data_IF_237676368362
#
_entry.id   IF_237676368362
#
_cell.length_a   1.000
_cell.length_b   1.000
_cell.length_c   1.000
_cell.angle_alpha   90.00
_cell.angle_beta   90.00
_cell.angle_gamma   90.00
#
_symmetry.space_group_name_H-M   'P 1'
#
loop_
_entity.id
_entity.type
_entity.pdbx_description
1 polymer ?
#
# COMPACT_ATOMS: atom_id res chain seq x y z
N UNK A 1 -75.60 -35.00 8.71
CA UNK A 1 -74.19 -36.07 8.07
C UNK A 1 -74.01 -35.25 7.00
N UNK A 2 -72.36 -34.39 6.39
CA UNK A 2 -71.91 -33.91 5.87
C UNK A 2 -72.26 -32.20 6.36
N UNK A 3 -71.51 -31.28 5.67
CA UNK A 3 -70.14 -31.47 5.52
C UNK A 3 -69.13 -30.56 6.00
N UNK A 4 -67.84 -30.29 6.21
CA UNK A 4 -66.61 -29.56 6.78
C UNK A 4 -66.12 -28.63 5.11
N UNK A 5 -66.38 -27.65 5.94
CA UNK A 5 -65.89 -26.57 5.13
C UNK A 5 -64.29 -26.58 5.82
N UNK A 6 -62.96 -26.80 5.07
CA UNK A 6 -61.81 -26.29 5.83
C UNK A 6 -61.67 -25.13 4.60
N UNK A 7 -61.27 -23.78 5.62
CA UNK A 7 -60.29 -22.87 4.24
C UNK A 7 -59.47 -22.58 4.74
N UNK A 8 -58.26 -22.92 3.51
CA UNK A 8 -57.19 -22.98 3.35
C UNK A 8 -56.53 -21.29 3.30
N UNK A 9 -55.58 -20.91 4.18
CA UNK A 9 -54.77 -19.38 4.17
C UNK A 9 -54.19 -19.92 3.34
N UNK A 10 -53.66 -19.41 2.57
CA UNK A 10 -52.42 -19.34 1.69
C UNK A 10 -51.64 -18.17 2.22
N UNK A 11 -50.74 -18.73 3.43
CA UNK A 11 -49.80 -17.08 3.51
C UNK A 11 -48.99 -17.11 2.76
N UNK A 12 -48.65 -15.96 1.94
CA UNK A 12 -48.22 -15.11 0.86
C UNK A 12 -47.03 -14.89 1.69
N UNK A 13 -45.59 -15.75 1.67
CA UNK A 13 -43.89 -15.40 2.17
C UNK A 13 -43.62 -13.75 1.26
N UNK A 14 -43.63 -13.36 1.37
CA UNK A 14 -42.68 -12.47 1.22
C UNK A 14 -41.02 -12.57 1.35
N UNK A 15 -40.61 -13.16 0.60
CA UNK A 15 -38.99 -12.98 0.26
C UNK A 15 -38.92 -11.69 0.15
N UNK A 16 -38.43 -10.90 1.05
CA UNK A 16 -37.45 -9.47 0.90
C UNK A 16 -36.08 -9.58 0.78
N UNK A 17 -35.96 -9.78 -0.41
CA UNK A 17 -34.53 -10.15 -1.06
C UNK A 17 -33.94 -8.44 -0.88
N UNK A 18 -33.04 -8.84 0.55
CA UNK A 18 -31.89 -7.46 0.25
C UNK A 18 -30.96 -7.73 -0.89
N UNK A 19 -31.07 -7.41 -2.14
CA UNK A 19 -29.94 -6.87 -2.96
C UNK A 19 -28.99 -5.97 -2.15
N UNK A 20 -28.13 -6.57 -1.93
CA UNK A 20 -26.67 -6.13 -1.42
C UNK A 20 -26.58 -5.10 -2.77
N UNK A 21 -26.46 -3.79 -2.40
CA UNK A 21 -26.23 -2.73 -3.08
C UNK A 21 -24.45 -2.06 -3.04
N UNK A 22 -24.10 -3.32 -3.83
CA UNK A 22 -22.16 -3.00 -3.38
C UNK A 22 -22.45 -1.66 -4.68
N UNK A 23 -21.49 -0.77 -3.65
CA UNK A 23 -21.18 0.42 -4.64
C UNK A 23 -20.34 -0.17 -5.99
N UNK A 24 -20.49 0.32 -6.89
CA UNK A 24 -19.96 0.26 -8.34
C UNK A 24 -17.85 0.83 -7.79
N UNK A 25 -17.05 0.10 -8.09
CA UNK A 25 -15.94 0.69 -8.35
C UNK A 25 -15.98 2.05 -9.14
N UNK A 26 -15.13 2.67 -8.15
CA UNK A 26 -14.54 4.02 -8.72
C UNK A 26 -13.82 4.03 -10.00
N UNK A 27 -14.35 4.46 -11.13
CA UNK A 27 -13.92 4.64 -12.74
C UNK A 27 -12.97 5.99 -13.02
N UNK A 28 -11.94 5.79 -13.25
CA UNK A 28 -10.85 6.57 -14.08
C UNK A 28 -11.46 7.14 -15.31
N UNK A 29 -12.36 7.10 -16.02
CA UNK A 29 -12.43 6.83 -17.39
C UNK A 29 -12.31 8.31 -18.09
N UNK A 30 -11.11 8.70 -19.07
CA UNK A 30 -10.74 9.74 -19.53
C UNK A 30 -10.19 10.73 -18.23
N UNK A 31 -9.69 10.23 -17.19
CA UNK A 31 -8.42 11.12 -16.63
C UNK A 31 -7.58 11.04 -16.83
N UNK A 32 -7.13 12.52 -17.60
CA UNK A 32 -5.52 12.53 -18.24
C UNK A 32 -4.66 12.37 -16.73
N UNK A 33 -3.56 11.87 -16.95
CA UNK A 33 -2.64 11.99 -15.94
C UNK A 33 -0.94 13.03 -16.79
N UNK A 34 -1.18 14.09 -16.13
CA UNK A 34 0.11 15.08 -16.63
C UNK A 34 1.55 14.71 -15.58
N UNK A 35 2.65 14.67 -16.32
CA UNK A 35 3.53 14.71 -15.72
C UNK A 35 4.09 16.30 -15.88
N UNK A 36 4.32 16.42 -14.33
CA UNK A 36 4.75 17.91 -14.19
C UNK A 36 6.20 17.94 -13.58
N UNK A 37 6.88 19.16 -14.23
CA UNK A 37 8.18 19.28 -13.96
C UNK A 37 7.87 20.55 -12.37
N UNK A 38 8.52 20.37 -11.16
CA UNK A 38 8.54 21.20 -10.18
C UNK A 38 10.12 22.11 -9.97
N UNK A 39 10.32 23.37 -10.97
CA UNK A 39 11.16 24.06 -11.02
C UNK A 39 11.42 25.36 -9.84
N UNK A 40 10.57 25.36 -9.52
CA UNK A 40 10.46 26.49 -8.39
C UNK A 40 9.44 26.22 -7.18
N UNK A 41 9.70 26.92 -5.81
CA UNK A 41 9.55 26.89 -4.94
C UNK A 41 7.65 27.07 -4.61
N UNK A 42 6.98 28.62 -5.61
CA UNK A 42 5.95 28.96 -5.67
C UNK A 42 4.90 27.78 -6.67
N UNK A 43 5.40 26.80 -7.59
CA UNK A 43 5.00 25.73 -8.16
C UNK A 43 4.85 24.47 -7.04
N UNK A 44 5.86 24.19 -6.37
CA UNK A 44 6.21 23.41 -5.16
C UNK A 44 4.92 23.90 -4.10
N UNK A 45 4.57 24.53 -3.47
CA UNK A 45 3.94 25.19 -2.40
C UNK A 45 2.27 25.08 -3.10
N UNK A 46 1.66 25.92 -4.43
CA UNK A 46 0.81 25.46 -5.19
C UNK A 46 0.15 24.38 -5.23
N UNK A 47 0.95 23.15 -5.70
CA UNK A 47 0.94 21.89 -6.16
C UNK A 47 0.57 20.92 -4.68
N UNK A 48 1.27 21.10 -3.38
CA UNK A 48 1.32 20.86 -1.82
C UNK A 48 -0.12 21.39 -1.55
N UNK A 49 -0.43 22.69 -1.77
CA UNK A 49 -1.89 22.93 -1.59
C UNK A 49 -3.25 21.81 -1.94
N UNK A 50 -3.13 21.69 -3.06
CA UNK A 50 -3.93 20.92 -4.37
C UNK A 50 -3.98 19.49 -3.78
N UNK A 51 -2.69 18.81 -2.94
CA UNK A 51 -2.96 17.88 -2.11
C UNK A 51 -3.39 17.74 -1.06
N UNK A 52 -3.36 18.85 0.07
CA UNK A 52 -3.58 18.63 1.23
C UNK A 52 -4.93 18.92 0.90
N UNK A 53 -5.90 19.53 0.19
CA UNK A 53 -7.06 20.09 -0.12
C UNK A 53 -7.37 19.56 -1.43
N UNK A 54 -7.59 18.39 -1.48
CA UNK A 54 -8.15 17.74 -2.87
C UNK A 54 -9.69 17.78 -3.47
N UNK A 55 -10.06 18.85 -4.17
CA UNK A 55 -10.90 19.10 -4.82
C UNK A 55 -11.08 18.34 -6.24
N UNK A 56 -11.08 17.26 -5.92
CA UNK A 56 -11.01 16.13 -7.43
C UNK A 56 -9.25 16.25 -7.76
N UNK A 57 -8.55 16.65 -7.57
CA UNK A 57 -7.10 16.60 -7.68
C UNK A 57 -6.78 15.38 -7.38
N UNK A 58 -6.00 14.20 -7.76
CA UNK A 58 -5.13 13.31 -7.36
C UNK A 58 -3.65 13.19 -7.57
N UNK A 59 -2.97 12.93 -6.86
CA UNK A 59 -1.17 12.59 -7.06
C UNK A 59 -1.02 10.98 -7.62
N UNK A 60 -0.25 10.83 -8.40
CA UNK A 60 0.56 9.62 -8.68
C UNK A 60 2.28 9.59 -7.52
N UNK A 61 2.79 10.58 -7.20
CA UNK A 61 3.74 10.99 -6.94
C UNK A 61 3.71 12.29 -6.01
N UNK A 62 3.97 12.20 -4.74
CA UNK A 62 3.47 13.20 -3.82
C UNK A 62 4.67 14.77 -4.24
N UNK A 63 3.97 15.75 -4.51
CA UNK A 63 4.50 16.94 -4.83
C UNK A 63 6.12 17.29 -3.68
N UNK A 64 7.22 16.87 -3.14
CA UNK A 64 8.01 16.87 -1.83
C UNK A 64 9.21 18.20 -1.96
N UNK A 65 9.69 18.51 -2.65
CA UNK A 65 10.58 19.04 -3.57
C UNK A 65 10.92 19.71 -4.51
N UNK A 66 11.81 20.80 -5.02
CA UNK A 66 11.88 21.40 -6.33
C UNK A 66 12.62 20.74 -7.05
N UNK A 67 13.22 20.79 -8.48
CA UNK A 67 13.86 19.86 -9.20
C UNK A 67 13.61 18.24 -9.27
N UNK A 68 12.19 18.10 -9.24
CA UNK A 68 11.43 16.80 -8.93
C UNK A 68 10.56 16.72 -10.56
N UNK A 69 10.00 15.84 -10.86
CA UNK A 69 8.80 15.13 -11.15
C UNK A 69 7.68 14.99 -10.45
N UNK A 70 6.33 15.28 -10.59
CA UNK A 70 5.00 14.69 -9.98
C UNK A 70 4.40 14.11 -11.17
N UNK A 71 3.18 13.13 -11.11
CA UNK A 71 2.16 12.79 -11.87
C UNK A 71 0.89 13.05 -10.89
N UNK A 72 -0.02 14.37 -11.86
CA UNK A 72 -1.14 15.00 -11.54
C UNK A 72 -1.89 14.09 -12.25
N UNK A 73 -3.03 13.65 -11.83
CA UNK A 73 -4.51 13.41 -12.50
C UNK A 73 -5.09 14.02 -12.31
N UNK A 74 -5.96 14.67 -13.51
CA UNK A 74 -6.71 15.33 -13.77
C UNK A 74 -8.35 15.03 -14.13
N UNK A 75 -9.16 15.04 -13.91
CA UNK A 75 -10.41 14.40 -13.84
C UNK A 75 -10.99 15.57 -15.04
N UNK A 76 -11.92 14.62 -15.98
CA UNK A 76 -12.25 15.52 -16.71
C UNK A 76 -12.81 17.31 -16.81
N UNK A 77 -13.64 17.26 -15.82
CA UNK A 77 -14.54 18.02 -15.27
C UNK A 77 -13.60 18.76 -14.64
N UNK A 78 -12.09 19.22 -14.37
CA UNK A 78 -11.14 19.32 -14.00
C UNK A 78 -10.49 20.38 -15.22
N UNK A 79 -10.30 20.41 -16.41
CA UNK A 79 -9.68 20.16 -17.09
C UNK A 79 -9.64 21.83 -16.98
N UNK A 80 -10.54 22.22 -17.43
CA UNK A 80 -10.82 24.04 -17.65
C UNK A 80 -9.75 24.83 -16.00
N UNK A 81 -9.77 24.67 -14.60
CA UNK A 81 -9.10 24.77 -13.60
C UNK A 81 -7.70 24.50 -13.82
N UNK A 82 -7.06 23.34 -14.49
CA UNK A 82 -5.86 22.84 -14.45
C UNK A 82 -5.33 23.79 -15.80
N UNK A 83 -5.84 23.99 -16.87
CA UNK A 83 -5.20 24.89 -17.92
C UNK A 83 -5.45 26.16 -17.28
N UNK A 84 -5.86 26.66 -16.46
CA UNK A 84 -5.54 28.43 -15.80
C UNK A 84 -4.91 27.99 -14.79
N UNK A 85 -4.33 26.88 -14.06
CA UNK A 85 -3.29 26.49 -13.08
C UNK A 85 -2.02 26.50 -14.10
N UNK A 86 -1.58 25.92 -15.32
CA UNK A 86 -0.95 25.90 -15.80
C UNK A 86 -0.41 26.82 -16.61
N UNK A 87 -0.97 27.61 -16.88
CA UNK A 87 -0.58 29.09 -17.61
C UNK A 87 -0.66 29.93 -16.28
N UNK A 88 -0.99 30.01 -15.43
CA UNK A 88 -0.25 30.90 -14.08
C UNK A 88 0.57 30.91 -13.62
N UNK A 89 1.61 29.27 -13.14
CA UNK A 89 2.60 28.79 -12.86
C UNK A 89 3.83 28.20 -13.42
N UNK A 90 3.22 28.60 -15.08
CA UNK A 90 3.83 27.96 -15.77
C UNK A 90 4.41 26.42 -15.80
N UNK A 91 3.67 25.98 -15.67
CA UNK A 91 4.10 24.31 -14.76
C UNK A 91 4.41 23.59 -16.44
N UNK A 92 5.54 23.02 -16.26
CA UNK A 92 5.97 22.00 -17.79
C UNK A 92 5.62 20.80 -17.40
N UNK A 93 4.01 20.69 -18.55
CA UNK A 93 2.91 19.98 -18.11
C UNK A 93 2.95 18.77 -19.23
N UNK A 94 3.37 17.52 -19.22
CA UNK A 94 3.45 16.73 -20.41
C UNK A 94 2.37 15.38 -20.24
N UNK A 95 1.60 15.41 -21.10
CA UNK A 95 0.50 14.13 -20.77
C UNK A 95 1.08 12.70 -20.77
N UNK A 96 1.01 12.19 -19.60
CA UNK A 96 1.80 11.23 -18.83
C UNK A 96 0.82 10.07 -20.02
N UNK A 97 -0.31 10.06 -19.68
CA UNK A 97 -1.24 9.37 -20.08
C UNK A 97 -2.79 9.69 -20.48
N UNK A 98 -3.25 9.12 -21.41
CA UNK A 98 -4.61 10.03 -21.60
C UNK A 98 -5.97 9.40 -21.27
N UNK A 99 -5.71 8.40 -20.41
CA UNK A 99 -6.78 7.52 -19.55
C UNK A 99 -6.33 6.86 -18.41
N UNK A 100 -6.72 7.40 -17.17
CA UNK A 100 -5.74 6.44 -16.01
C UNK A 100 -6.37 5.07 -16.28
N UNK A 101 -7.93 5.12 -16.39
CA UNK A 101 -8.05 3.67 -16.27
C UNK A 101 -7.83 2.92 -17.03
N UNK A 102 -7.18 2.69 -18.44
CA UNK A 102 -6.65 1.85 -19.19
C UNK A 102 -5.33 1.44 -18.51
N UNK A 103 -4.38 2.20 -17.81
CA UNK A 103 -3.22 1.96 -16.87
C UNK A 103 -4.00 1.29 -15.59
N UNK A 104 -4.77 1.44 -14.81
CA UNK A 104 -5.42 0.46 -13.76
C UNK A 104 -6.06 -0.83 -14.21
N UNK A 105 -7.02 -0.90 -15.68
CA UNK A 105 -7.13 -2.05 -15.77
C UNK A 105 -6.14 -2.98 -16.28
N UNK A 106 -4.94 -2.56 -16.81
CA UNK A 106 -4.00 -3.51 -17.24
C UNK A 106 -3.28 -3.61 -15.90
N UNK A 107 -3.06 -3.20 -14.32
CA UNK A 107 -2.52 -3.67 -13.58
C UNK A 107 -3.16 -5.18 -12.61
N UNK A 108 -4.53 -4.80 -13.28
CA UNK A 108 -5.56 -5.65 -12.51
C UNK A 108 -5.76 -7.20 -13.27
N UNK A 109 -5.55 -7.05 -14.80
CA UNK A 109 -5.38 -8.33 -15.24
C UNK A 109 -4.38 -9.24 -15.30
N UNK A 110 -3.70 -8.99 -14.07
CA UNK A 110 -2.83 -9.84 -14.19
C UNK A 110 -3.08 -11.00 -12.97
N UNK A 111 -4.18 -10.99 -12.24
CA UNK A 111 -4.58 -12.29 -11.40
C UNK A 111 -4.06 -13.66 -12.03
N UNK A 112 -3.41 -14.17 -11.34
CA UNK A 112 -3.15 -15.64 -11.40
C UNK A 112 -3.69 -16.22 -10.19
N UNK A 113 -4.10 -17.81 -10.88
CA UNK A 113 -4.57 -18.76 -9.32
C UNK A 113 -3.17 -18.81 -8.61
N UNK A 114 -2.19 -18.56 -9.22
CA UNK A 114 -0.60 -18.98 -8.33
C UNK A 114 -0.06 -18.26 -7.45
N UNK A 115 0.10 -17.68 -6.32
CA UNK A 115 0.92 -16.79 -5.74
C UNK A 115 2.13 -16.70 -6.45
N UNK A 116 2.62 -15.21 -6.67
CA UNK A 116 4.15 -14.85 -7.10
C UNK A 116 4.32 -13.40 -7.48
N UNK A 117 5.64 -12.91 -8.22
CA UNK A 117 5.75 -11.97 -8.49
C UNK A 117 5.88 -11.03 -9.84
N UNK A 118 4.70 -11.65 -10.33
CA UNK A 118 4.67 -11.24 -11.57
C UNK A 118 2.60 -10.71 -11.91
N UNK A 119 2.43 -10.19 -10.88
CA UNK A 119 0.86 -9.43 -10.57
C UNK A 119 1.42 -9.18 -9.15
N UNK A 120 -0.03 -8.07 -9.02
CA UNK A 120 -0.24 -7.44 -7.63
C UNK A 120 -1.26 -8.11 -6.97
N UNK A 121 -1.39 -8.77 -5.96
CA UNK A 121 -2.19 -9.90 -4.63
C UNK A 121 -3.24 -8.92 -4.22
N UNK A 122 -4.34 -9.70 -3.92
CA UNK A 122 -5.45 -8.82 -2.90
C UNK A 122 -5.08 -9.58 -1.80
N UNK A 123 -5.30 -9.00 -0.32
CA UNK A 123 -5.16 -9.26 0.39
C UNK A 123 -5.30 -10.74 0.99
N UNK A 124 -6.28 -11.44 0.73
CA UNK A 124 -6.85 -12.79 0.32
C UNK A 124 -5.61 -13.37 0.02
N UNK A 125 -5.09 -13.52 -1.43
CA UNK A 125 -4.27 -14.35 -2.15
C UNK A 125 -2.58 -13.90 -1.18
N UNK A 126 -2.57 -13.28 -0.41
CA UNK A 126 -1.30 -12.68 0.50
C UNK A 126 -1.50 -13.50 1.58
N UNK A 127 -2.44 -13.16 2.40
CA UNK A 127 -2.80 -14.16 3.45
C UNK A 127 -3.13 -15.54 3.37
N UNK A 128 -3.28 -16.28 2.19
CA UNK A 128 -3.21 -17.44 2.45
C UNK A 128 -2.17 -18.03 1.58
N UNK A 129 -1.28 -17.13 1.33
CA UNK A 129 0.51 -17.61 0.61
C UNK A 129 1.08 -17.61 2.09
N UNK A 130 1.54 -16.97 2.88
CA UNK A 130 1.67 -16.43 4.38
C UNK A 130 1.17 -17.81 5.49
N UNK A 131 0.02 -18.31 5.22
CA UNK A 131 -0.25 -19.81 5.71
C UNK A 131 0.34 -20.80 5.34
N UNK A 132 0.43 -20.82 3.86
CA UNK A 132 1.73 -21.77 2.94
C UNK A 132 2.53 -21.55 3.36
N UNK A 133 3.22 -20.59 3.76
CA UNK A 133 4.63 -20.66 4.81
C UNK A 133 4.85 -20.97 5.98
N UNK A 134 4.23 -20.73 6.89
CA UNK A 134 4.04 -21.19 8.02
C UNK A 134 3.76 -23.20 8.01
N UNK A 135 2.96 -24.18 7.01
CA UNK A 135 2.27 -24.66 7.07
C UNK A 135 4.08 -25.72 6.21
N UNK A 136 4.71 -25.45 5.37
CA UNK A 136 6.09 -26.00 4.74
C UNK A 136 6.82 -25.17 5.26
N UNK A 137 7.36 -24.91 6.48
CA UNK A 137 8.49 -24.23 6.84
C UNK A 137 8.31 -24.04 8.62
N UNK A 138 7.60 -24.96 9.45
CA UNK A 138 6.61 -25.12 10.45
C UNK A 138 8.08 -24.76 11.46
N UNK A 139 9.37 -25.08 11.60
CA UNK A 139 10.53 -25.14 11.81
C UNK A 139 10.86 -24.07 12.50
N UNK A 140 10.94 -22.61 11.21
CA UNK A 140 11.37 -21.68 10.67
C UNK A 140 10.68 -20.52 11.00
N UNK A 141 8.98 -20.54 10.25
CA UNK A 141 8.35 -19.77 10.20
C UNK A 141 7.45 -20.04 11.14
N UNK A 142 6.85 -19.07 12.13
CA UNK A 142 5.80 -18.89 13.24
C UNK A 142 4.79 -18.17 12.18
N UNK A 143 3.24 -17.98 12.71
CA UNK A 143 2.74 -16.85 11.81
C UNK A 143 2.24 -15.36 13.10
N UNK A 144 2.57 -14.35 12.78
CA UNK A 144 2.23 -13.15 13.69
C UNK A 144 0.24 -12.43 13.06
N UNK A 145 0.52 -12.44 14.41
CA UNK A 145 -1.07 -11.06 14.17
C UNK A 145 -0.74 -9.96 15.10
N UNK A 146 -0.05 -8.50 14.74
CA UNK A 146 -0.39 -7.46 15.21
C UNK A 146 -1.44 -6.75 15.88
N UNK A 147 -2.68 -6.61 15.25
CA UNK A 147 -3.60 -6.39 15.70
C UNK A 147 -5.04 -6.69 14.97
N UNK A 148 -5.83 -6.00 15.32
CA UNK A 148 -7.26 -5.89 14.41
C UNK A 148 -7.19 -4.75 13.84
N UNK A 149 -7.66 -4.63 12.89
CA UNK A 149 -8.49 -2.93 11.82
C UNK A 149 -9.74 -1.82 12.40
N UNK A 150 -9.69 -1.42 11.97
CA UNK A 150 -11.20 -0.96 12.11
C UNK A 150 -12.52 -1.96 11.60
N UNK A 151 -12.55 -2.33 10.11
CA UNK A 151 -13.22 -2.83 10.15
C UNK A 151 -13.25 -4.23 10.23
N UNK A 152 -12.23 -4.88 11.43
CA UNK A 152 -12.26 -5.95 12.24
C UNK A 152 -11.13 -7.19 11.49
N UNK A 153 -10.61 -6.68 10.04
CA UNK A 153 -9.58 -7.77 9.72
C UNK A 153 -8.12 -7.60 10.11
N UNK A 154 -7.72 -9.06 10.74
CA UNK A 154 -6.59 -9.06 11.22
C UNK A 154 -4.84 -8.78 10.02
N UNK A 155 -4.64 -7.83 10.91
CA UNK A 155 -3.40 -7.74 10.60
C UNK A 155 -1.95 -8.72 10.41
N UNK A 156 -1.97 -9.50 9.57
CA UNK A 156 -1.18 -10.57 9.50
C UNK A 156 0.16 -10.52 8.71
N UNK A 157 0.82 -11.56 9.41
CA UNK A 157 2.23 -11.30 8.98
C UNK A 157 2.80 -12.91 9.40
N UNK A 158 4.36 -13.10 9.06
CA UNK A 158 4.96 -13.74 10.09
C UNK A 158 6.40 -13.58 10.53
N UNK A 159 6.73 -14.22 11.52
CA UNK A 159 8.26 -14.58 12.47
C UNK A 159 9.07 -15.25 11.58
N UNK A 160 10.29 -15.42 10.85
CA UNK A 160 11.24 -16.03 10.60
C UNK A 160 12.86 -16.45 11.20
N UNK A 161 12.47 -16.95 12.41
CA UNK A 161 13.72 -17.47 12.79
C UNK A 161 14.34 -18.71 12.74
N UNK A 162 16.09 -18.94 12.16
CA UNK A 162 16.64 -20.13 12.18
C UNK A 162 17.43 -20.33 13.57
N UNK A 163 17.76 -19.61 14.35
CA UNK A 163 18.33 -19.85 15.76
C UNK A 163 17.82 -18.95 16.83
N UNK A 164 17.74 -19.44 18.14
CA UNK A 164 17.33 -18.56 19.40
C UNK A 164 18.56 -17.50 19.76
N UNK A 165 18.08 -16.34 20.23
CA UNK A 165 19.13 -15.02 20.48
C UNK A 165 19.51 -14.40 19.29
N UNK A 166 18.89 -14.54 18.04
CA UNK A 166 19.02 -13.90 17.37
C UNK A 166 18.55 -12.25 17.36
N UNK A 167 18.92 -10.90 16.82
CA UNK A 167 18.61 -9.93 16.96
C UNK A 167 17.80 -9.75 15.52
N UNK A 168 16.42 -8.68 16.01
CA UNK A 168 15.16 -8.82 15.24
C UNK A 168 15.25 -7.72 14.33
N UNK A 169 15.10 -7.62 13.30
CA UNK A 169 14.49 -6.70 11.94
C UNK A 169 12.79 -6.65 12.33
N UNK A 170 12.42 -5.79 12.26
CA UNK A 170 10.77 -5.60 11.55
C UNK A 170 10.79 -4.57 10.48
N UNK A 171 10.08 -5.49 8.88
CA UNK A 171 10.01 -4.76 8.32
C UNK A 171 8.08 -4.94 7.98
N UNK A 172 7.67 -3.89 7.58
CA UNK A 172 6.50 -3.57 7.17
C UNK A 172 6.34 -3.01 5.77
N UNK A 173 4.79 -3.38 5.02
CA UNK A 173 4.70 -2.88 3.64
C UNK A 173 2.99 -2.50 3.88
N UNK A 174 3.27 -1.13 2.94
CA UNK A 174 1.87 -0.95 2.57
C UNK A 174 1.19 -0.12 4.07
N UNK A 175 2.13 0.64 4.92
CA UNK A 175 1.24 1.30 5.17
C UNK A 175 0.04 2.44 5.02
N UNK A 176 0.31 3.02 3.66
CA UNK A 176 0.14 3.55 2.23
C UNK A 176 -0.87 2.52 1.63
N UNK A 177 -2.29 2.14 1.82
CA UNK A 177 -2.86 1.42 0.65
C UNK A 177 -2.54 1.47 -0.85
N UNK A 178 -2.12 2.30 -1.57
CA UNK A 178 -2.25 2.68 -2.90
C UNK A 178 -0.76 2.48 -2.90
N UNK A 179 0.32 1.91 -2.71
CA UNK A 179 1.45 1.78 -2.48
C UNK A 179 1.68 0.17 -2.67
N UNK A 180 0.98 -0.83 -3.96
CA UNK A 180 1.12 -1.97 -3.87
C UNK A 180 2.59 -2.64 -4.20
N UNK A 181 3.46 -1.81 -4.55
CA UNK A 181 4.68 -2.13 -4.22
C UNK A 181 5.64 -2.91 -3.63
N UNK A 182 4.96 -2.33 -2.59
CA UNK A 182 5.81 -2.44 -0.66
C UNK A 182 5.35 -3.60 -0.28
N UNK A 183 3.66 -4.17 -0.48
CA UNK A 183 3.54 -5.41 0.21
C UNK A 183 4.50 -6.56 -1.33
N UNK A 184 4.26 -5.87 -2.57
CA UNK A 184 4.65 -7.11 -3.71
C UNK A 184 6.72 -7.51 -3.03
N UNK A 185 7.33 -6.65 -2.98
CA UNK A 185 8.86 -6.09 -2.54
C UNK A 185 8.73 -6.71 -0.93
N UNK A 186 8.10 -7.28 -0.18
CA UNK A 186 8.31 -7.13 0.90
C UNK A 186 7.99 -9.25 1.09
N UNK A 187 6.59 -9.20 0.61
CA UNK A 187 6.66 -11.08 0.31
C UNK A 187 7.82 -11.44 -0.47
N UNK A 188 8.21 -10.58 -1.48
CA UNK A 188 9.05 -11.27 -2.60
C UNK A 188 10.70 -11.62 -1.48
N UNK A 189 11.07 -10.63 -0.55
CA UNK A 189 12.29 -10.08 0.43
C UNK A 189 12.13 -11.67 1.32
N UNK A 190 10.50 -11.75 1.93
CA UNK A 190 10.50 -12.98 2.79
C UNK A 190 10.44 -14.54 2.07
N UNK A 191 10.38 -14.39 0.54
CA UNK A 191 10.95 -15.42 -0.11
C UNK A 191 12.15 -15.68 -0.22
N UNK A 192 12.50 -14.85 -0.31
CA UNK A 192 14.23 -15.05 -0.53
C UNK A 192 14.83 -15.56 0.59
N UNK A 193 14.29 -14.93 1.97
CA UNK A 193 14.71 -15.28 3.47
C UNK A 193 14.37 -16.80 3.35
N UNK A 194 13.67 -17.47 2.60
CA UNK A 194 13.24 -19.08 2.47
C UNK A 194 13.61 -19.57 1.66
N UNK A 195 14.16 -19.45 0.79
CA UNK A 195 14.68 -20.31 -0.22
C UNK A 195 15.60 -19.96 -0.87
N UNK A 196 16.46 -18.40 -0.94
CA UNK A 196 17.51 -18.52 -1.53
C UNK A 196 18.80 -19.15 -1.10
N UNK A 197 19.50 -19.64 -1.70
CA UNK A 197 21.07 -20.30 -1.87
C UNK A 197 22.26 -19.32 -1.48
N UNK A 198 21.99 -17.67 -1.96
CA UNK A 198 23.02 -16.67 -2.15
C UNK A 198 23.42 -17.16 -0.51
N UNK A 199 24.76 -16.59 -0.68
CA UNK A 199 25.53 -16.72 0.73
C UNK A 199 25.07 -15.73 1.67
N UNK A 200 24.83 -14.29 1.12
CA UNK A 200 24.62 -13.09 1.74
C UNK A 200 23.09 -13.16 2.00
N UNK A 201 22.08 -13.52 1.21
CA UNK A 201 20.91 -13.79 1.49
C UNK A 201 20.90 -14.33 3.00
N UNK A 202 21.52 -16.02 3.29
CA UNK A 202 21.11 -16.97 3.84
C UNK A 202 22.24 -16.64 5.08
N UNK A 203 22.96 -15.53 5.26
CA UNK A 203 23.54 -15.09 6.42
C UNK A 203 22.43 -13.87 6.55
N UNK A 204 22.07 -13.28 6.58
CA UNK A 204 21.21 -12.43 6.80
C UNK A 204 19.83 -13.20 7.51
N UNK A 205 19.12 -14.03 6.73
CA UNK A 205 18.59 -15.21 6.88
C UNK A 205 18.41 -15.80 8.47
N UNK A 206 19.93 -16.49 8.69
CA UNK A 206 20.05 -17.18 9.37
C UNK A 206 20.56 -16.32 10.91
N UNK A 207 21.29 -15.22 10.49
CA UNK A 207 21.44 -14.29 11.62
C UNK A 207 20.46 -13.25 12.20
N UNK A 208 19.49 -13.57 11.65
CA UNK A 208 18.70 -12.22 12.26
C UNK A 208 16.80 -12.81 12.47
N UNK A 209 16.50 -12.64 13.17
CA UNK A 209 14.84 -12.94 13.37
C UNK A 209 13.84 -11.75 12.82
N UNK A 210 13.33 -12.47 11.38
CA UNK A 210 12.68 -11.31 10.85
C UNK A 210 11.15 -11.78 11.23
N UNK A 211 10.39 -10.19 11.71
CA UNK A 211 9.25 -10.08 11.84
C UNK A 211 8.79 -9.32 10.84
N UNK A 212 7.96 -10.05 9.35
CA UNK A 212 7.59 -9.55 7.96
C UNK A 212 6.53 -9.37 8.58
N UNK A 213 5.30 -8.07 8.31
CA UNK A 213 4.17 -7.57 7.98
C UNK A 213 4.14 -7.36 7.02
N UNK A 214 3.67 -7.94 5.52
CA UNK A 214 3.33 -7.60 4.23
C UNK A 214 2.30 -6.30 4.15
N UNK A 215 1.35 -5.96 4.68
CA UNK A 215 0.27 -5.42 4.28
C UNK A 215 -0.30 -4.67 5.99
N UNK A 216 0.38 -3.59 6.83
CA UNK A 216 0.27 -2.78 7.83
C UNK A 216 -0.84 -2.50 7.47
N UNK A 217 -1.74 -1.86 6.44
CA UNK A 217 -3.08 -1.20 6.77
C UNK A 217 -4.23 -2.24 5.59
N UNK A 218 -4.73 -3.43 6.41
CA UNK A 218 -5.48 -4.09 5.57
C UNK A 218 -6.95 -3.80 5.13
N UNK A 219 -7.42 -2.33 5.20
CA UNK A 219 -9.17 -2.27 5.32
C UNK A 219 -8.77 -1.27 3.94
N UNK A 220 -7.61 -0.38 4.17
CA UNK A 220 -7.30 0.32 3.01
C UNK A 220 -7.19 -0.25 2.00
N UNK A 221 -6.17 -1.23 1.65
CA UNK A 221 -5.62 -2.34 0.56
C UNK A 221 -6.68 -2.54 0.09
N UNK A 222 -7.53 -3.63 1.00
CA UNK A 222 -8.79 -3.98 -0.01
C UNK A 222 -9.70 -2.78 -0.35
N UNK A 223 -9.50 -1.70 0.23
CA UNK A 223 -10.04 -0.51 -0.41
C UNK A 223 -9.84 -0.38 -1.69
N UNK A 224 -8.11 -0.31 -1.69
CA UNK A 224 -7.98 0.10 -3.20
C UNK A 224 -7.74 -1.30 -4.49
N UNK A 225 -8.55 -2.64 -4.14
CA UNK A 225 -8.35 -3.28 -4.69
C UNK A 225 -10.29 -3.36 -5.12
N UNK A 226 -11.08 -3.00 -4.38
CA UNK A 226 -12.54 -3.29 -4.31
C UNK A 226 -13.06 -1.70 -4.87
N UNK A 227 -12.93 -0.95 -4.27
CA UNK A 227 -13.39 0.62 -4.41
C UNK A 227 -12.73 1.88 -5.04
N UNK A 228 -11.66 1.98 -5.05
CA UNK A 228 -11.00 3.11 -5.06
C UNK A 228 -9.48 2.94 -5.27
N UNK A 229 -8.58 2.63 -6.66
CA UNK A 229 -7.07 2.35 -6.66
C UNK A 229 -6.14 3.29 -5.99
N UNK A 230 -6.88 4.59 -6.07
CA UNK A 230 -5.84 5.24 -5.69
C UNK A 230 -6.14 6.18 -3.86
N UNK A 231 -6.92 5.42 -3.09
CA UNK A 231 -6.46 5.40 -1.45
C UNK A 231 -5.74 5.13 -1.07
N UNK A 232 -5.36 5.84 -0.35
CA UNK A 232 -4.22 5.78 0.78
C UNK A 232 -4.20 5.30 2.26
N UNK A 233 -5.75 6.15 2.72
CA UNK A 233 -5.69 6.60 4.28
C UNK A 233 -6.09 4.83 4.95
N UNK A 234 -6.39 4.84 6.24
CA UNK A 234 -6.89 3.90 6.97
C UNK A 234 -8.46 4.27 6.58
N UNK A 235 -9.47 3.14 7.09
CA UNK A 235 -10.87 3.22 6.88
C UNK A 235 -11.84 3.41 7.91
N UNK A 236 -10.96 3.79 8.83
CA UNK A 236 -11.83 4.76 10.45
C UNK A 236 -12.38 5.81 9.87
N UNK A 237 -14.25 5.74 10.36
CA UNK A 237 -14.86 7.22 10.38
C UNK A 237 -14.29 7.88 11.00
N UNK A 238 -14.43 9.17 10.55
CA UNK A 238 -14.27 10.30 10.89
C UNK A 238 -15.13 11.51 10.95
N UNK A 239 -16.09 11.48 10.34
CA UNK A 239 -17.69 11.83 10.49
C UNK A 239 -18.39 10.95 9.29
N UNK A 240 -19.88 12.00 9.12
CA UNK A 240 -20.55 11.69 8.13
C UNK A 240 -20.40 10.89 6.74
N UNK A 241 -19.27 11.84 6.18
CA UNK A 241 -18.73 12.08 4.96
C UNK A 241 -17.33 11.34 5.06
N UNK A 242 -16.53 11.57 5.70
CA UNK A 242 -15.30 11.15 5.52
C UNK A 242 -14.09 10.29 6.64
N UNK A 243 -13.47 9.33 5.61
CA UNK A 243 -12.96 8.51 6.46
C UNK A 243 -11.52 8.78 6.28
N UNK A 244 -10.80 7.55 6.96
CA UNK A 244 -9.32 7.46 7.23
C UNK A 244 -8.45 8.71 7.47
N UNK A 245 -7.61 8.13 8.50
CA UNK A 245 -6.77 9.07 8.70
C UNK A 245 -5.66 8.65 7.86
N UNK A 246 -4.65 9.55 7.88
CA UNK A 246 -3.31 8.76 7.30
C UNK A 246 -2.26 8.10 8.42
N UNK A 247 -2.01 7.17 8.10
CA UNK A 247 -1.68 6.10 8.96
C UNK A 247 0.21 6.56 9.64
N UNK A 248 0.65 7.15 8.77
CA UNK A 248 1.97 7.52 9.04
C UNK A 248 1.72 9.03 9.44
N UNK A 249 0.60 9.79 9.96
CA UNK A 249 0.69 11.09 10.21
C UNK A 249 0.41 10.50 11.88
N UNK A 250 0.25 9.52 12.52
CA UNK A 250 -1.12 9.15 13.49
C UNK A 250 0.34 8.30 14.71
N UNK A 251 1.36 8.39 14.38
CA UNK A 251 2.53 8.09 15.58
C UNK A 251 2.50 9.17 16.55
N UNK A 252 2.58 8.64 17.79
CA UNK A 252 2.85 9.62 18.76
C UNK A 252 4.03 10.11 19.33
N UNK A 253 4.79 10.65 18.58
CA UNK A 253 6.24 11.69 18.06
C UNK A 253 5.86 13.18 17.29
N UNK A 254 6.05 14.27 18.30
CA UNK A 254 5.82 15.38 17.64
C UNK A 254 4.39 15.35 16.73
N UNK A 255 3.48 14.77 17.27
CA UNK A 255 1.64 14.94 16.70
C UNK A 255 1.52 16.18 16.31
N UNK A 256 0.78 16.42 15.31
CA UNK A 256 0.51 17.80 14.69
C UNK A 256 1.88 18.75 14.72
N UNK A 257 2.64 18.19 14.09
CA UNK A 257 3.90 19.30 13.55
C UNK A 257 3.95 19.13 11.93
N UNK A 258 5.03 19.88 11.56
CA UNK A 258 5.20 19.66 9.86
C UNK A 258 5.87 18.45 9.55
N UNK A 259 5.39 17.41 8.92
CA UNK A 259 5.83 16.44 8.56
C UNK A 259 6.58 14.99 9.72
N UNK A 260 5.44 15.77 10.72
CA UNK A 260 5.15 14.98 12.13
C UNK A 260 4.35 13.47 12.33
N UNK A 261 4.73 12.79 13.59
CA UNK A 261 4.15 11.67 13.52
C UNK A 261 4.49 10.48 12.68
N UNK A 262 5.24 10.10 12.25
CA UNK A 262 5.68 9.38 11.00
C UNK A 262 6.35 8.09 11.89
N UNK A 263 6.23 6.57 11.02
CA UNK A 263 6.27 5.45 12.08
C UNK A 263 7.77 5.35 12.43
N UNK A 264 8.96 5.92 11.49
CA UNK A 264 9.94 6.10 11.68
C UNK A 264 10.41 6.98 12.81
N UNK A 265 10.16 7.95 12.89
CA UNK A 265 10.85 9.01 13.82
C UNK A 265 10.45 8.39 15.09
N UNK A 266 8.91 7.96 15.46
CA UNK A 266 8.84 7.47 16.82
C UNK A 266 9.51 6.28 16.75
N UNK A 267 9.39 4.95 15.98
CA UNK A 267 10.73 3.95 16.47
C UNK A 267 12.32 4.48 17.02
N UNK A 268 12.57 5.73 16.02
CA UNK A 268 13.82 6.44 16.19
C UNK A 268 13.47 6.92 17.64
N UNK A 269 12.71 7.68 17.71
CA UNK A 269 12.83 9.00 18.70
C UNK A 269 12.47 8.12 20.05
N UNK A 270 11.20 6.90 20.36
CA UNK A 270 10.90 6.55 21.05
C UNK A 270 11.70 5.20 21.41
N UNK A 271 11.76 4.29 20.68
CA UNK A 271 12.51 3.13 20.99
C UNK A 271 14.10 3.27 20.97
N UNK A 272 14.35 4.30 20.20
CA UNK A 272 15.95 4.16 20.12
C UNK A 272 16.49 3.43 18.96
N UNK A 273 15.92 2.52 19.10
CA UNK A 273 16.23 1.33 17.82
C UNK A 273 17.37 2.31 16.98
N UNK A 274 18.60 1.54 16.73
CA UNK A 274 20.39 2.63 16.07
C UNK A 274 19.85 2.32 14.46
N UNK A 275 19.09 1.38 14.03
CA UNK A 275 18.72 1.18 12.51
C UNK A 275 17.71 1.43 11.84
N UNK A 276 17.00 2.45 11.70
CA UNK A 276 15.40 2.84 11.05
C UNK A 276 15.56 3.52 9.70
N UNK A 277 15.11 2.90 8.70
CA UNK A 277 15.09 3.37 7.29
C UNK A 277 13.47 3.14 6.85
N UNK A 278 13.25 4.24 5.74
CA UNK A 278 11.89 3.92 5.29
C UNK A 278 12.12 3.79 3.76
N UNK A 279 11.56 3.19 3.19
CA UNK A 279 12.15 3.38 1.86
C UNK A 279 10.81 3.16 0.69
N UNK A 280 11.06 4.58 0.02
CA UNK A 280 10.25 4.50 -1.16
C UNK A 280 10.99 4.43 -1.80
N UNK A 281 10.23 3.16 -2.74
CA UNK A 281 10.54 2.25 -3.66
C UNK A 281 10.42 3.05 -5.08
N UNK A 282 10.85 2.08 -6.37
CA UNK A 282 10.20 2.81 -7.74
C UNK A 282 9.22 3.30 -7.50
N UNK A 283 9.03 4.31 -8.61
CA UNK A 283 9.81 4.72 -9.60
C UNK A 283 10.01 6.55 -9.35
N UNK A 284 10.78 6.92 -10.40
CA UNK A 284 11.05 8.51 -9.71
C UNK A 284 9.95 9.29 -10.32
N UNK A 285 8.68 8.97 -10.27
CA UNK A 285 7.45 9.44 -11.25
C UNK A 285 6.47 9.17 -12.52
N UNK A 286 7.75 7.93 -13.18
CA UNK A 286 7.23 7.31 -14.45
C UNK A 286 5.74 6.69 -14.63
N UNK A 287 5.20 6.17 -13.37
CA UNK A 287 4.20 5.22 -13.03
C UNK A 287 3.81 5.64 -11.64
N UNK A 288 4.76 6.36 -10.84
CA UNK A 288 4.32 6.43 -9.41
C UNK A 288 3.39 5.00 -8.43
N UNK A 289 2.57 5.21 -7.86
CA UNK A 289 1.58 4.10 -7.66
C UNK A 289 1.10 2.88 -8.20
N UNK A 290 1.20 3.43 -9.81
CA UNK A 290 0.87 2.32 -10.86
C UNK A 290 2.07 1.22 -11.58
N UNK A 291 3.05 1.23 -10.53
CA UNK A 291 3.96 0.61 -11.33
C UNK A 291 3.77 -0.67 -11.82
N UNK A 292 4.50 -0.96 -13.26
CA UNK A 292 4.07 -2.28 -14.01
C UNK A 292 4.38 -3.59 -13.13
N UNK A 293 3.75 -4.59 -12.85
CA UNK A 293 4.14 -5.54 -12.53
C UNK A 293 5.43 -6.44 -12.97
N UNK A 294 6.35 -5.91 -14.23
CA UNK A 294 7.03 -6.84 -14.29
C UNK A 294 8.24 -5.84 -14.02
N UNK A 295 8.14 -4.51 -13.53
CA UNK A 295 8.78 -3.97 -12.21
C UNK A 295 9.37 -4.47 -10.54
N UNK A 296 8.07 -5.72 -10.55
CA UNK A 296 8.44 -6.18 -9.00
C UNK A 296 9.33 -6.69 -8.47
N UNK A 297 9.82 -7.33 -9.24
CA UNK A 297 11.50 -8.10 -8.95
C UNK A 297 12.62 -7.19 -9.36
N UNK A 298 12.86 -6.61 -10.24
CA UNK A 298 13.91 -5.47 -10.29
C UNK A 298 13.93 -4.35 -9.01
N UNK A 299 12.87 -4.34 -8.34
CA UNK A 299 12.72 -3.57 -7.28
C UNK A 299 12.73 -4.07 -6.07
N UNK A 300 12.45 -5.31 -5.59
CA UNK A 300 12.86 -5.98 -4.77
C UNK A 300 14.44 -6.86 -4.82
N UNK A 301 15.45 -6.69 -5.71
CA UNK A 301 16.03 -7.18 -5.80
C UNK A 301 16.82 -6.15 -5.53
N UNK A 302 16.74 -4.68 -5.92
CA UNK A 302 17.78 -3.80 -5.18
C UNK A 302 17.51 -3.48 -4.20
N UNK A 303 15.87 -3.93 -3.80
CA UNK A 303 15.95 -3.40 -2.27
C UNK A 303 16.88 -4.15 -1.17
N UNK A 304 16.72 -5.85 -1.94
CA UNK A 304 17.19 -6.85 -0.89
C UNK A 304 19.13 -6.64 -0.99
N UNK A 305 19.54 -6.14 -2.21
CA UNK A 305 21.02 -5.93 -1.79
C UNK A 305 21.28 -4.56 -1.11
N UNK A 306 20.33 -3.67 -0.91
CA UNK A 306 20.44 -2.31 0.16
C UNK A 306 20.14 -2.97 1.71
N UNK A 307 19.34 -3.78 1.42
CA UNK A 307 18.94 -4.13 3.04
C UNK A 307 20.23 -5.33 3.27
N UNK A 308 20.72 -6.30 2.62
CA UNK A 308 21.94 -6.87 3.29
C UNK A 308 22.99 -5.66 3.60
N UNK A 309 23.47 -4.85 2.47
CA UNK A 309 24.47 -4.33 3.34
C UNK A 309 24.23 -2.75 4.38
N UNK A 310 23.00 -2.51 4.58
CA UNK A 310 22.76 -1.99 5.98
C UNK A 310 22.53 -2.89 7.41
N UNK A 311 22.56 -3.99 7.30
CA UNK A 311 22.76 -5.14 8.35
C UNK A 311 24.12 -5.50 8.23
N UNK A 312 24.84 -5.61 7.42
CA UNK A 312 26.39 -6.30 7.05
C UNK A 312 27.30 -4.49 7.67
N UNK A 313 26.92 -3.24 7.53
CA UNK A 313 27.90 -2.02 8.05
C UNK A 313 27.18 -1.93 9.03
N UNK A 314 25.55 -2.02 9.47
CA UNK A 314 25.09 -2.01 11.19
C UNK A 314 26.25 -2.60 11.92
N UNK A 315 26.49 -4.26 11.71
CA UNK A 315 26.67 -4.96 12.50
C UNK A 315 28.50 -4.61 12.79
N UNK A 316 29.17 -4.18 11.81
CA UNK A 316 30.68 -3.64 11.79
C UNK A 316 30.97 -2.41 12.72
N UNK A 317 29.53 -1.37 12.77
CA UNK A 317 29.48 -0.34 13.46
C UNK A 317 29.17 -1.05 15.04
N UNK A 318 28.65 -2.10 15.46
CA UNK A 318 28.42 -2.51 16.85
C UNK A 318 27.29 -2.46 16.79
N UNK A 319 26.01 -2.28 16.25
CA UNK A 319 24.77 -2.08 16.16
C UNK A 319 24.14 -3.28 16.12
N UNK A 320 23.53 -4.29 17.13
CA UNK A 320 22.76 -5.70 16.71
C UNK A 320 21.42 -5.46 17.15
#
# INVERSE_FOLDING_TARGET
>A
MASFRVVCLFGCLVAVCFAAVQAEPARYDNYRVYRLSIDRMEQLEVLQLIEQFPDGFAFLSDPVHVNTTVKLVVPPHKMAEFVALNEKFSLKAEVAFENLQTVIDRQMKGRREVFGWTAYHPLEDINDWLDTLVAQYPDVVTPIVAGQTYEGRQIRGVKVSYKAGNPAVFTEGTIHAREWISAATVTWVLNQLLTSQEPAVRNIAENYDWYVIPVANPDGYVYTHTTTRLWRKTRSRQNVLCFGADPNRNWDYMFNHVASGSSLDWVKGTLKTPLTFAYELRDTGEYGFLLPPEQIIPTAEETLDSIIVILEEGKAMGYH
#
